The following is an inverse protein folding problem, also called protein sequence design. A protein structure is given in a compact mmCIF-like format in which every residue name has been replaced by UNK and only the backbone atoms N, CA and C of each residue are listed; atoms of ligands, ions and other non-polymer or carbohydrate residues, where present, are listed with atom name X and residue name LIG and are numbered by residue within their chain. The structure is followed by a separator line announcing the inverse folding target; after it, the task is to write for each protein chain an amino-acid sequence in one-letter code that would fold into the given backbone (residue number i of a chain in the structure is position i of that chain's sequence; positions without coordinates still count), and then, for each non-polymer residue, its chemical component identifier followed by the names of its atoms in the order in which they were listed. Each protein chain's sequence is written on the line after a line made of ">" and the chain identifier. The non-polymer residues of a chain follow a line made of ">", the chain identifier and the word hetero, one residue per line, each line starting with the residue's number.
data_IF_173284362410
#
_entry.id   IF_173284362410
#
_cell.length_a   1.000
_cell.length_b   1.000
_cell.length_c   1.000
_cell.angle_alpha   90.00
_cell.angle_beta   90.00
_cell.angle_gamma   90.00
#
_symmetry.space_group_name_H-M   'P 1'
#
loop_
_entity.id
_entity.type
_entity.pdbx_description
1 polymer ?
#
# COMPACT_ATOMS: atom_id res chain seq x y z
N UNK A 1 -7.95 -7.89 -22.66
CA UNK A 1 -7.94 -8.00 -21.35
C UNK A 1 -9.17 -7.56 -20.47
N UNK A 2 -9.70 -7.97 -19.85
CA UNK A 2 -10.83 -7.49 -19.16
C UNK A 2 -10.60 -6.48 -17.59
N UNK A 3 -10.60 -5.36 -17.53
CA UNK A 3 -10.68 -5.10 -16.37
C UNK A 3 -11.96 -4.45 -15.41
N UNK A 4 -11.83 -5.48 -14.14
CA UNK A 4 -13.07 -5.53 -13.46
C UNK A 4 -13.59 -4.23 -12.54
N UNK A 5 -14.50 -3.84 -12.46
CA UNK A 5 -14.78 -2.71 -11.27
C UNK A 5 -14.91 -2.96 -9.99
N UNK A 6 -14.59 -2.56 -9.19
CA UNK A 6 -15.05 -2.23 -7.76
C UNK A 6 -16.11 -1.90 -7.52
N UNK A 7 -17.20 -3.01 -6.78
CA UNK A 7 -18.55 -2.49 -6.52
C UNK A 7 -18.63 -1.49 -5.30
N UNK A 8 -19.38 -0.20 -5.02
CA UNK A 8 -19.65 0.49 -3.70
C UNK A 8 -20.38 -0.64 -2.96
N UNK A 9 -20.83 -1.75 -3.24
CA UNK A 9 -21.22 -3.13 -2.14
C UNK A 9 -19.92 -3.60 -1.63
N UNK A 10 -18.94 -3.84 -2.66
CA UNK A 10 -17.52 -4.70 -2.13
C UNK A 10 -16.91 -3.79 -1.60
N UNK A 11 -17.11 -2.24 -2.05
CA UNK A 11 -16.03 -1.51 -0.81
C UNK A 11 -16.37 -1.26 0.81
N UNK A 12 -17.93 -1.22 0.44
CA UNK A 12 -18.95 -0.57 1.99
C UNK A 12 -18.68 -1.77 3.15
N UNK A 13 -18.55 -3.08 2.37
CA UNK A 13 -18.43 -5.00 3.06
C UNK A 13 -17.10 -4.39 3.59
N UNK A 14 -15.71 -4.19 2.58
CA UNK A 14 -14.58 -4.21 3.23
C UNK A 14 -14.67 -3.47 4.46
N UNK A 15 -14.71 -2.29 4.11
CA UNK A 15 -14.70 -1.16 5.42
C UNK A 15 -15.54 -1.47 6.49
N UNK A 16 -16.21 -1.79 6.29
CA UNK A 16 -17.17 -2.88 7.76
C UNK A 16 -16.24 -3.90 8.24
N UNK A 17 -15.83 -4.64 7.66
CA UNK A 17 -14.62 -5.50 7.99
C UNK A 17 -13.46 -4.64 8.87
N UNK A 18 -12.89 -3.92 8.14
CA UNK A 18 -11.77 -2.82 8.24
C UNK A 18 -11.90 -2.51 10.02
N UNK A 19 -13.08 -1.85 9.91
CA UNK A 19 -13.38 -1.19 11.15
C UNK A 19 -13.96 -2.42 12.61
N UNK A 20 -14.42 -3.50 12.02
CA UNK A 20 -14.74 -4.80 13.07
C UNK A 20 -13.81 -5.49 13.62
N UNK A 21 -12.76 -5.49 12.82
CA UNK A 21 -11.33 -6.05 13.09
C UNK A 21 -10.11 -5.08 13.40
N UNK A 22 -9.90 -4.16 13.63
CA UNK A 22 -9.45 -3.26 14.37
C UNK A 22 -7.76 -3.55 13.71
N UNK A 23 -7.23 -3.72 12.58
CA UNK A 23 -6.27 -4.30 12.28
C UNK A 23 -4.95 -3.99 13.04
N UNK A 24 -4.18 -4.09 13.78
CA UNK A 24 -3.26 -3.80 14.62
C UNK A 24 -1.71 -4.01 13.54
N UNK A 25 -1.41 -3.05 12.83
CA UNK A 25 -0.17 -2.82 11.93
C UNK A 25 1.20 -2.58 12.20
N UNK A 26 2.06 -3.37 12.12
CA UNK A 26 3.39 -3.20 12.27
C UNK A 26 3.96 -2.01 11.14
N UNK A 27 3.84 -0.79 11.21
CA UNK A 27 4.66 0.21 10.32
C UNK A 27 6.20 0.26 10.11
N UNK A 28 6.97 -0.42 9.27
CA UNK A 28 8.14 -0.42 9.42
C UNK A 28 8.15 0.59 8.09
N UNK A 29 8.25 1.89 8.40
CA UNK A 29 8.12 3.08 6.77
C UNK A 29 9.34 4.02 7.16
N UNK A 30 9.23 5.10 6.08
CA UNK A 30 10.09 5.56 6.15
C UNK A 30 9.80 6.93 6.91
N UNK A 31 11.24 7.42 7.63
CA UNK A 31 11.44 9.11 8.06
C UNK A 31 10.07 10.03 7.81
N UNK A 32 9.78 9.98 6.20
CA UNK A 32 8.93 11.20 5.88
C UNK A 32 7.20 11.53 6.36
N UNK A 33 6.95 9.88 6.71
CA UNK A 33 5.55 9.65 6.32
C UNK A 33 4.95 9.20 7.91
N UNK A 34 5.92 8.97 8.50
CA UNK A 34 5.44 8.12 10.17
C UNK A 34 3.97 8.78 10.56
N UNK A 35 4.09 9.88 11.23
CA UNK A 35 2.81 10.37 11.77
C UNK A 35 1.75 10.50 10.60
N UNK A 36 1.88 11.17 9.36
CA UNK A 36 0.83 10.65 8.08
C UNK A 36 0.07 9.10 8.67
N UNK A 37 1.47 7.93 7.81
CA UNK A 37 0.92 7.11 8.24
C UNK A 37 0.16 6.50 9.19
N UNK A 38 0.73 6.78 10.59
CA UNK A 38 -0.29 6.46 11.93
C UNK A 38 -2.06 7.47 11.72
N UNK A 39 -1.94 8.70 11.51
CA UNK A 39 -2.95 9.00 11.30
C UNK A 39 -3.87 8.99 10.41
N UNK A 40 -3.47 8.16 9.36
CA UNK A 40 -4.46 7.51 8.19
C UNK A 40 -5.03 6.21 8.93
N UNK A 41 -4.23 5.12 9.41
CA UNK A 41 -5.07 4.20 9.50
C UNK A 41 -5.96 4.33 11.15
N UNK A 42 -5.02 5.43 11.88
CA UNK A 42 -6.49 5.71 13.12
C UNK A 42 -7.82 6.43 12.42
N UNK A 43 -7.34 7.20 11.29
CA UNK A 43 -8.93 7.33 10.77
C UNK A 43 -10.04 6.52 10.51
N UNK A 44 -9.16 5.43 9.75
CA UNK A 44 -10.27 4.30 8.95
C UNK A 44 -10.15 3.32 10.31
N UNK A 45 -10.18 3.56 11.30
CA UNK A 45 -10.01 2.48 12.47
C UNK A 45 -9.32 1.09 12.98
N UNK A 46 -8.01 1.40 12.49
CA UNK A 46 -6.61 0.54 12.52
C UNK A 46 -5.83 1.34 13.63
N UNK A 47 -5.35 0.38 13.87
CA UNK A 47 -4.34 0.40 14.83
C UNK A 47 -2.37 0.65 14.60
N UNK A 48 -2.09 1.45 14.35
CA UNK A 48 -0.59 1.79 13.73
C UNK A 48 0.59 1.40 14.81
N UNK A 49 1.61 0.84 14.47
CA UNK A 49 2.51 0.56 15.55
C UNK A 49 3.82 1.16 14.48
N UNK A 50 4.86 1.90 14.84
CA UNK A 50 6.40 1.94 14.55
C UNK A 50 7.43 1.95 15.44
N UNK A 51 7.67 -0.08 15.08
CA UNK A 51 8.79 -0.38 15.61
C UNK A 51 9.90 -0.91 14.80
N UNK A 52 11.34 -0.15 15.25
CA UNK A 52 11.89 -0.36 14.20
C UNK A 52 13.38 -0.51 15.31
N UNK A 53 13.20 -0.96 16.13
CA UNK A 53 14.82 -1.70 16.54
C UNK A 53 14.72 -3.20 16.57
N UNK A 54 15.84 -4.01 16.04
CA UNK A 54 15.46 -5.41 15.71
C UNK A 54 14.92 -6.71 16.03
N UNK A 55 15.36 -6.46 17.39
CA UNK A 55 14.65 -7.41 18.70
C UNK A 55 13.24 -6.94 18.67
N UNK A 56 12.72 -5.57 19.02
CA UNK A 56 11.76 -5.15 19.34
C UNK A 56 10.98 -5.54 17.83
N UNK A 57 10.93 -5.17 16.73
CA UNK A 57 10.51 -5.54 15.38
C UNK A 57 10.13 -6.69 15.07
N UNK A 58 11.01 -7.87 15.31
CA UNK A 58 10.83 -9.31 15.10
C UNK A 58 10.10 -9.78 16.33
N UNK A 59 9.80 -9.27 17.41
CA UNK A 59 8.77 -9.47 18.53
C UNK A 59 7.25 -8.67 18.36
N UNK A 60 7.68 -7.65 17.84
CA UNK A 60 6.24 -6.78 16.95
C UNK A 60 5.37 -8.10 15.95
N UNK A 61 6.20 -8.10 14.99
CA UNK A 61 5.39 -8.60 13.52
C UNK A 61 5.24 -10.02 14.29
N UNK A 62 5.24 -10.59 15.56
CA UNK A 62 4.43 -12.25 15.66
C UNK A 62 3.11 -11.99 15.88
N UNK A 63 3.18 -10.94 16.32
CA UNK A 63 1.61 -10.36 17.04
C UNK A 63 0.39 -8.82 16.77
N UNK A 64 1.60 -8.80 15.45
CA UNK A 64 0.90 -7.55 14.86
C UNK A 64 0.03 -8.51 14.30
N UNK A 65 -1.66 -7.79 13.42
CA UNK A 65 -2.46 -8.66 12.47
C UNK A 65 -1.59 -8.14 11.05
N UNK A 66 -0.65 -7.31 11.37
CA UNK A 66 -0.04 -6.80 9.38
C UNK A 66 1.05 -6.50 9.28
N UNK A 67 2.28 -7.26 8.78
CA UNK A 67 3.21 -5.85 8.83
C UNK A 67 3.23 -4.77 7.75
N UNK A 68 4.27 -3.87 7.55
CA UNK A 68 4.40 -3.09 6.03
C UNK A 68 5.78 -2.93 6.43
N UNK A 69 6.28 -3.13 4.92
CA UNK A 69 7.90 -2.94 4.80
C UNK A 69 7.72 -1.46 3.66
N UNK A 70 8.21 -0.64 4.24
CA UNK A 70 8.51 0.60 3.08
C UNK A 70 10.01 0.58 3.23
N UNK A 71 10.66 0.71 2.01
CA UNK A 71 12.41 0.79 1.79
C UNK A 71 12.46 2.46 1.57
N UNK A 72 11.53 3.00 2.05
CA UNK A 72 12.04 4.54 2.09
C UNK A 72 12.93 4.72 2.93
N UNK A 73 13.55 5.71 2.89
CA UNK A 73 14.87 6.34 3.68
C UNK A 73 15.50 5.37 4.55
N UNK A 74 16.16 3.94 3.48
CA UNK A 74 16.62 2.75 3.95
C UNK A 74 18.16 2.94 4.46
N UNK A 75 18.34 2.66 5.70
CA UNK A 75 19.74 2.77 6.31
C UNK A 75 19.81 0.82 6.47
N UNK A 76 21.49 0.34 6.87
CA UNK A 76 21.81 -0.83 6.63
C UNK A 76 21.62 -1.49 8.10
N UNK A 77 21.19 -0.63 9.28
CA UNK A 77 20.57 -0.77 10.51
C UNK A 77 19.06 -1.46 10.18
N UNK A 78 18.55 -0.55 9.26
CA UNK A 78 16.70 -0.64 9.08
C UNK A 78 16.38 -1.85 8.38
N UNK A 79 17.44 -1.99 7.38
CA UNK A 79 17.39 -3.43 6.70
C UNK A 79 17.47 -4.65 7.19
N UNK A 80 18.27 -4.63 8.56
CA UNK A 80 18.42 -5.44 9.19
C UNK A 80 16.84 -6.11 10.06
N UNK A 81 16.68 -5.42 10.63
CA UNK A 81 14.84 -4.89 11.84
C UNK A 81 13.74 -5.42 10.54
N UNK A 82 14.36 -4.85 9.27
CA UNK A 82 13.11 -5.44 8.38
C UNK A 82 13.58 -6.47 8.18
N UNK A 83 14.83 -6.79 8.22
CA UNK A 83 14.55 -9.10 7.72
C UNK A 83 14.37 -9.67 8.31
N UNK A 84 14.57 -9.45 9.99
CA UNK A 84 14.17 -9.80 11.08
C UNK A 84 12.63 -9.74 11.57
N UNK A 85 11.79 -8.88 11.01
CA UNK A 85 10.42 -8.50 10.68
C UNK A 85 10.14 -9.69 9.89
N UNK A 86 10.16 -9.87 8.88
CA UNK A 86 9.55 -10.69 7.67
C UNK A 86 9.56 -11.77 8.19
N UNK A 87 11.40 -12.48 8.50
CA UNK A 87 11.54 -13.42 8.69
C UNK A 87 9.98 -13.97 10.08
N UNK A 88 10.13 -13.03 11.00
CA UNK A 88 9.56 -13.90 12.07
C UNK A 88 7.68 -13.43 11.35
N UNK A 89 7.46 -12.47 10.42
CA UNK A 89 5.87 -12.44 9.82
C UNK A 89 5.56 -13.75 9.18
N UNK A 90 6.93 -14.03 8.21
CA UNK A 90 6.80 -15.56 7.66
C UNK A 90 6.38 -16.72 8.61
N UNK A 91 7.31 -16.72 9.69
CA UNK A 91 7.15 -17.66 10.53
C UNK A 91 5.37 -17.59 11.35
N UNK A 92 5.31 -16.78 11.82
CA UNK A 92 4.02 -16.81 12.42
C UNK A 92 2.95 -16.45 11.16
N UNK A 93 3.15 -16.53 10.10
CA UNK A 93 1.88 -16.43 9.36
C UNK A 93 1.09 -14.98 8.97
N UNK A 94 1.77 -13.97 9.50
CA UNK A 94 1.42 -12.51 9.51
C UNK A 94 1.94 -11.91 7.99
N UNK A 95 0.43 -11.67 7.29
CA UNK A 95 0.43 -11.20 5.97
C UNK A 95 1.48 -9.61 6.03
N UNK A 96 1.85 -9.78 4.86
CA UNK A 96 3.11 -8.10 5.11
C UNK A 96 2.89 -8.06 3.64
N UNK A 97 3.33 -6.22 3.21
CA UNK A 97 3.21 -5.72 2.43
C UNK A 97 4.34 -5.36 2.18
N UNK A 98 5.14 -5.33 1.52
CA UNK A 98 6.14 -4.53 0.03
C UNK A 98 5.92 -3.36 -0.53
N UNK A 99 6.46 -1.76 0.20
CA UNK A 99 6.45 -0.48 -0.65
C UNK A 99 7.94 -0.30 -0.96
N UNK A 100 8.30 -0.72 -2.02
CA UNK A 100 9.48 -0.63 -3.01
C UNK A 100 10.09 0.82 -3.60
N UNK A 101 10.23 1.98 -2.77
CA UNK A 101 10.13 3.12 -2.87
C UNK A 101 11.36 3.42 -3.70
N UNK A 102 10.79 3.71 -4.48
CA UNK A 102 12.53 4.41 -5.88
C UNK A 102 13.46 3.11 -5.66
N UNK A 103 12.78 1.82 -6.20
CA UNK A 103 13.96 0.39 -6.49
C UNK A 103 14.30 0.41 -8.17
N UNK A 104 13.81 1.42 -8.85
CA UNK A 104 14.19 1.96 -10.04
C UNK A 104 15.20 2.19 -10.44
N UNK A 105 15.85 3.52 -9.41
CA UNK A 105 16.76 4.39 -9.41
C UNK A 105 18.15 4.13 -8.30
N UNK A 106 17.60 3.07 -7.14
CA UNK A 106 18.54 3.17 -6.14
C UNK A 106 18.84 1.51 -6.06
N UNK A 107 20.23 0.63 -6.22
CA UNK A 107 20.61 -0.46 -6.55
C UNK A 107 20.41 -1.35 -4.88
N UNK A 108 21.12 -0.29 -4.38
CA UNK A 108 20.55 -1.00 -3.00
C UNK A 108 19.53 -1.55 -1.72
N UNK A 109 18.44 -0.41 -2.83
CA UNK A 109 16.74 -1.02 -2.14
C UNK A 109 16.64 -1.88 -2.90
N UNK A 110 17.12 -1.99 -4.08
CA UNK A 110 16.68 -2.98 -5.41
C UNK A 110 16.70 -4.64 -4.48
N UNK A 111 18.47 -4.66 -4.95
CA UNK A 111 18.70 -5.24 -4.23
C UNK A 111 18.37 -6.24 -2.73
N UNK A 112 17.98 -5.40 -1.76
CA UNK A 112 17.24 -5.77 -0.68
C UNK A 112 15.83 -6.06 -1.13
N UNK A 113 15.15 -5.35 -1.51
CA UNK A 113 13.70 -5.97 -2.57
C UNK A 113 13.83 -6.76 -2.88
N UNK A 114 14.58 -7.54 -3.83
CA UNK A 114 14.94 -8.59 -4.65
C UNK A 114 15.05 -9.67 -3.44
N UNK A 115 15.48 -9.54 -2.48
CA UNK A 115 15.92 -10.46 -1.61
C UNK A 115 14.78 -10.67 -0.50
N UNK A 116 13.69 -10.03 -0.34
CA UNK A 116 12.65 -9.68 0.25
C UNK A 116 11.66 -10.56 -0.27
N UNK A 117 11.44 -10.44 -1.68
CA UNK A 117 10.31 -11.59 -2.12
C UNK A 117 10.64 -12.98 -2.04
N UNK A 118 11.87 -14.02 -1.83
CA UNK A 118 12.13 -15.06 -1.61
C UNK A 118 11.06 -15.20 -0.32
N UNK A 119 10.54 -14.30 0.37
CA UNK A 119 9.49 -14.35 1.85
C UNK A 119 8.09 -14.36 1.42
N UNK A 120 8.20 -14.55 0.45
CA UNK A 120 6.88 -14.22 -0.20
C UNK A 120 5.59 -13.05 0.59
N UNK A 121 5.84 -11.80 0.14
CA UNK A 121 5.15 -10.58 0.87
C UNK A 121 3.06 -11.25 0.05
N UNK A 122 2.18 -11.14 0.89
CA UNK A 122 0.95 -11.05 0.55
C UNK A 122 0.71 -10.13 0.01
N UNK A 123 1.31 -8.48 -0.23
CA UNK A 123 0.60 -8.14 -0.97
C UNK A 123 2.17 -6.96 -1.37
N UNK A 124 2.54 -6.62 -2.93
CA UNK A 124 3.30 -5.64 -3.41
C UNK A 124 2.46 -3.92 -3.66
N UNK A 125 2.72 -2.93 -3.27
CA UNK A 125 2.30 -1.63 -4.09
C UNK A 125 3.19 -0.84 -4.23
N UNK A 126 3.63 -0.40 -5.25
CA UNK A 126 4.38 0.74 -5.60
C UNK A 126 3.27 1.35 -7.15
N UNK A 127 4.25 2.21 -7.61
CA UNK A 127 4.15 3.50 -8.82
C UNK A 127 4.47 2.54 -9.74
N UNK A 128 3.88 2.83 -11.24
CA UNK A 128 4.54 1.73 -12.65
C UNK A 128 5.96 1.79 -12.78
N UNK A 129 6.97 2.71 -12.37
CA UNK A 129 8.15 2.25 -12.51
C UNK A 129 9.08 1.34 -11.43
N UNK A 130 8.59 1.47 -10.39
CA UNK A 130 8.83 0.88 -8.99
C UNK A 130 8.24 -0.47 -9.72
N UNK A 131 6.84 -1.08 -9.83
CA UNK A 131 6.29 -2.31 -10.45
C UNK A 131 7.18 -2.57 -11.23
N UNK A 132 7.71 -2.26 -12.27
CA UNK A 132 8.20 -2.90 -14.00
C UNK A 132 9.45 -2.61 -13.43
N UNK A 133 10.73 -2.19 -12.42
CA UNK A 133 11.79 -1.86 -12.05
C UNK A 133 11.84 -3.23 -11.03
N UNK A 134 10.57 -3.94 -10.43
CA UNK A 134 11.09 -4.82 -9.11
C UNK A 134 10.92 -6.08 -10.10
N UNK A 135 9.35 -6.01 -11.15
CA UNK A 135 9.55 -7.67 -12.00
C UNK A 135 10.76 -7.45 -12.97
N UNK A 136 11.60 -6.68 -12.76
CA UNK A 136 13.04 -6.43 -14.14
C UNK A 136 12.92 -6.39 -15.56
N UNK A 137 11.60 -6.02 -15.22
CA UNK A 137 11.50 -4.70 -16.82
C UNK A 137 12.21 -3.72 -17.27
N UNK A 138 13.25 -3.73 -18.07
CA UNK A 138 14.12 -2.76 -17.93
C UNK A 138 13.55 -1.73 -18.62
N UNK A 139 13.85 -0.07 -17.54
CA UNK A 139 13.32 0.98 -18.47
C UNK A 139 13.58 1.51 -19.83
N UNK A 140 13.00 0.88 -20.66
CA UNK A 140 13.23 1.87 -21.60
C UNK A 140 12.92 3.46 -21.46
N UNK A 141 14.46 3.84 -21.28
CA UNK A 141 13.94 5.44 -21.71
C UNK A 141 13.42 6.20 -20.51
N UNK A 142 14.01 7.82 -20.88
CA UNK A 142 13.24 8.93 -20.13
C UNK A 142 12.25 9.27 -20.86
N UNK A 143 11.21 8.80 -20.79
CA UNK A 143 10.32 9.04 -21.28
C UNK A 143 8.77 8.87 -21.70
N UNK A 144 8.19 7.90 -20.55
CA UNK A 144 6.69 7.67 -20.77
C UNK A 144 5.88 8.62 -20.08
N UNK A 145 5.39 9.12 -21.56
CA UNK A 145 4.40 10.23 -21.50
C UNK A 145 3.29 9.61 -20.51
N UNK A 146 2.78 10.27 -19.73
CA UNK A 146 1.94 10.01 -18.31
C UNK A 146 0.82 9.71 -18.43
N UNK A 147 0.27 9.91 -19.42
CA UNK A 147 -1.41 9.60 -19.49
C UNK A 147 -1.64 8.32 -18.95
N UNK A 148 -0.98 6.90 -18.86
CA UNK A 148 -1.41 6.01 -18.79
C UNK A 148 -0.19 5.14 -18.24
N UNK A 149 0.75 5.51 -17.46
CA UNK A 149 1.54 4.34 -16.59
C UNK A 149 1.43 3.46 -15.66
N UNK A 150 0.55 3.71 -15.30
CA UNK A 150 -0.08 2.47 -14.29
C UNK A 150 -0.64 1.12 -15.54
N UNK A 151 -1.58 1.54 -16.28
CA UNK A 151 -2.27 1.15 -17.69
C UNK A 151 -0.73 -0.07 -17.75
N UNK A 152 0.44 0.69 -18.30
CA UNK A 152 1.51 -0.25 -19.09
C UNK A 152 2.30 -0.93 -18.16
N UNK A 153 1.99 -0.83 -17.12
CA UNK A 153 2.42 -1.84 -16.06
C UNK A 153 1.71 -2.81 -15.47
N UNK A 154 0.78 -2.92 -15.88
CA UNK A 154 -0.33 -4.64 -16.07
C UNK A 154 0.56 -5.49 -16.12
N UNK A 155 1.00 -6.04 -17.63
CA UNK A 155 1.52 -7.04 -17.61
C UNK A 155 2.84 -7.58 -16.59
N UNK A 156 3.70 -6.57 -16.20
CA UNK A 156 4.97 -6.73 -15.08
C UNK A 156 4.04 -6.75 -13.63
N UNK A 157 2.93 -6.27 -13.28
CA UNK A 157 2.12 -6.50 -12.26
C UNK A 157 1.93 -7.80 -12.46
N UNK A 158 1.45 -8.23 -13.52
CA UNK A 158 0.70 -9.87 -13.22
C UNK A 158 2.12 -10.96 -13.15
N UNK A 159 2.73 -10.47 -14.38
CA UNK A 159 4.18 -11.36 -13.83
C UNK A 159 4.42 -11.64 -12.28
N UNK A 160 4.70 -10.37 -11.75
CA UNK A 160 5.00 -10.53 -10.26
C UNK A 160 4.29 -10.86 -9.35
N UNK A 161 2.96 -10.78 -9.87
CA UNK A 161 2.34 -11.38 -9.00
C UNK A 161 2.15 -13.11 -9.04
N UNK A 162 1.92 -13.60 -10.69
CA UNK A 162 2.27 -14.96 -10.86
C UNK A 162 3.72 -15.51 -10.29
N UNK A 163 4.61 -14.95 -9.76
CA UNK A 163 6.03 -15.51 -9.75
C UNK A 163 5.69 -15.55 -7.94
N UNK A 164 5.73 -14.57 -7.50
CA UNK A 164 5.40 -14.04 -6.01
C UNK A 164 4.39 -14.76 -4.97
N UNK A 165 3.17 -14.52 -5.98
CA UNK A 165 1.73 -15.23 -5.46
C UNK A 165 1.44 -13.98 -4.23
N UNK A 166 1.78 -12.54 -4.56
CA UNK A 166 1.76 -11.66 -4.17
C UNK A 166 0.47 -11.20 -5.03
N UNK A 167 -0.90 -10.22 -4.14
CA UNK A 167 -1.91 -9.00 -5.00
C UNK A 167 -0.55 -8.13 -5.08
N UNK A 168 -0.78 -7.52 -6.56
CA UNK A 168 0.03 -6.08 -6.85
C UNK A 168 -0.63 -4.87 -7.06
N UNK A 169 -0.11 -3.87 -6.23
CA UNK A 169 -1.01 -2.22 -6.65
C UNK A 169 0.04 -1.34 -7.40
N UNK A 170 -0.50 -1.26 -8.52
CA UNK A 170 -0.30 -0.21 -9.83
C UNK A 170 -0.48 1.01 -9.18
N UNK A 171 -0.30 2.05 -8.72
CA UNK A 171 -1.08 3.38 -8.55
C UNK A 171 -0.50 4.26 -9.34
N UNK A 172 -1.34 4.93 -9.72
CA UNK A 172 -1.57 6.21 -11.12
C UNK A 172 -3.11 7.10 -10.93
N UNK A 173 -3.30 7.51 -12.13
CA UNK A 173 -4.67 7.89 -12.12
C UNK A 173 -5.64 7.52 -11.83
N UNK A 174 -5.60 6.00 -12.56
CA UNK A 174 -6.43 4.41 -12.67
C UNK A 174 -5.40 3.77 -11.29
N UNK A 175 -5.69 3.20 -10.29
CA UNK A 175 -5.12 2.28 -9.31
C UNK A 175 -5.15 1.13 -9.96
N UNK A 176 -4.26 -0.18 -10.18
CA UNK A 176 -5.00 -1.67 -10.65
C UNK A 176 -4.15 -2.14 -9.55
N UNK A 177 -5.11 -3.57 -9.46
CA UNK A 177 -4.85 -4.57 -8.07
C UNK A 177 -5.12 -5.47 -8.78
N UNK A 178 -3.92 -6.58 -9.04
CA UNK A 178 -4.15 -7.91 -9.78
C UNK A 178 -3.55 -9.09 -9.07
N UNK A 179 -4.35 -10.08 -9.15
CA UNK A 179 -3.30 -11.49 -8.19
C UNK A 179 -2.94 -12.08 -9.26
N UNK A 180 -2.36 -11.65 -10.47
CA UNK A 180 -1.80 -12.30 -11.60
C UNK A 180 -3.03 -12.58 -13.16
N UNK A 181 -4.44 -13.01 -12.30
CA UNK A 181 -5.26 -13.48 -13.10
C UNK A 181 -6.74 -12.47 -13.07
N UNK A 182 -6.86 -12.32 -12.06
CA UNK A 182 -7.52 -10.83 -12.21
C UNK A 182 -7.24 -9.25 -12.35
N UNK A 183 -7.94 -8.86 -12.06
CA UNK A 183 -7.31 -7.20 -12.18
C UNK A 183 -8.53 -6.48 -12.19
N UNK A 184 -8.36 -5.65 -11.33
CA UNK A 184 -9.53 -4.21 -10.64
C UNK A 184 -9.22 -3.34 -10.70
N UNK A 185 -9.60 -2.41 -11.63
CA UNK A 185 -9.47 -0.81 -11.70
C UNK A 185 -10.21 -0.15 -11.15
N UNK A 186 -9.59 0.87 -10.51
CA UNK A 186 -10.05 1.97 -8.97
C UNK A 186 -9.86 3.14 -9.83
N UNK A 187 -10.70 3.97 -10.23
CA UNK A 187 -10.60 5.46 -11.05
C UNK A 187 -11.02 6.23 -9.51
N UNK A 188 -10.49 7.61 -9.98
CA UNK A 188 -10.89 8.41 -8.80
C UNK A 188 -9.79 9.29 -8.48
N UNK A 189 -10.08 9.85 -7.13
CA UNK A 189 -8.97 10.64 -6.78
C UNK A 189 -8.21 12.09 -7.54
N UNK A 190 -7.21 12.64 -7.15
CA UNK A 190 -6.95 13.81 -7.82
C UNK A 190 -5.72 14.11 -8.05
N UNK A 191 -4.80 14.91 -8.49
CA UNK A 191 -3.77 15.53 -9.19
C UNK A 191 -3.14 16.28 -7.55
N UNK A 192 -3.78 16.81 -6.61
CA UNK A 192 -3.35 17.47 -5.21
C UNK A 192 -2.57 16.15 -4.64
N UNK A 193 -3.34 15.07 -4.59
CA UNK A 193 -2.83 14.19 -4.12
C UNK A 193 -1.51 13.89 -3.79
N UNK A 194 -0.81 14.22 -5.41
CA UNK A 194 0.95 14.21 -5.64
C UNK A 194 1.56 15.28 -5.17
N UNK A 195 0.96 16.37 -4.61
CA UNK A 195 1.87 17.59 -3.80
C UNK A 195 1.88 17.54 -2.44
N UNK A 196 1.15 16.38 -1.94
CA UNK A 196 1.02 15.74 -0.22
C UNK A 196 2.04 14.81 -0.34
N UNK A 197 3.37 14.89 0.26
CA UNK A 197 4.42 13.76 0.64
C UNK A 197 3.31 12.52 1.45
N UNK A 198 3.56 11.31 1.50
CA UNK A 198 2.91 10.03 2.11
C UNK A 198 1.98 9.81 1.93
N UNK A 199 0.85 10.71 0.85
CA UNK A 199 -0.16 9.96 0.48
C UNK A 199 -0.27 8.21 0.04
N UNK A 200 0.84 7.78 -1.11
CA UNK A 200 1.35 6.68 -1.39
C UNK A 200 1.94 6.09 0.03
N UNK A 201 2.97 5.96 0.67
CA UNK A 201 3.08 5.22 1.62
C UNK A 201 2.16 5.10 2.61
N UNK A 202 0.76 5.98 2.83
CA UNK A 202 -0.08 5.75 3.54
C UNK A 202 -0.50 4.83 3.22
N UNK A 203 -1.05 4.69 1.73
CA UNK A 203 -1.91 3.11 1.19
C UNK A 203 -1.51 2.21 1.36
N UNK A 204 -0.53 2.16 1.19
CA UNK A 204 0.60 0.53 1.45
C UNK A 204 0.50 0.60 2.91
N UNK A 205 0.28 1.16 3.78
CA UNK A 205 -0.13 0.81 5.51
C UNK A 205 -1.67 0.54 5.27
N UNK A 206 -2.42 1.05 4.31
CA UNK A 206 -3.59 0.47 4.72
C UNK A 206 -3.86 -0.60 4.26
N UNK A 207 -3.55 -0.68 2.53
CA UNK A 207 -3.04 -2.23 1.92
C UNK A 207 -2.98 -3.25 2.97
N UNK A 208 -1.77 -3.17 3.42
CA UNK A 208 -1.43 -3.98 4.45
C UNK A 208 -2.31 -4.60 5.72
N UNK A 209 -3.00 -3.39 6.61
CA UNK A 209 -4.02 -3.80 6.91
C UNK A 209 -5.40 -4.73 6.32
N UNK A 210 -5.55 -4.35 5.00
CA UNK A 210 -6.40 -5.14 4.34
C UNK A 210 -6.14 -6.30 4.07
N UNK A 211 -4.83 -6.99 4.15
CA UNK A 211 -4.33 -8.21 3.71
C UNK A 211 -4.78 -9.33 5.10
N UNK A 212 -5.12 -8.45 6.01
CA UNK A 212 -5.26 -9.40 7.14
C UNK A 212 -6.90 -9.56 7.65
N UNK A 213 -7.77 -9.29 6.57
CA UNK A 213 -9.38 -9.42 6.65
C UNK A 213 -9.78 -10.73 5.64
N UNK A 214 -11.19 -11.41 6.58
CA UNK A 214 -11.55 -12.10 6.15
C UNK A 214 -11.95 -12.20 4.76
N UNK A 215 -12.44 -13.23 3.78
CA UNK A 215 -12.46 -12.78 2.46
C UNK A 215 -11.62 -13.08 1.37
N UNK A 216 -12.30 -12.06 0.14
CA UNK A 216 -11.23 -11.81 -1.18
C UNK A 216 -10.48 -10.60 -0.94
N UNK A 217 -8.98 -11.13 -0.36
CA UNK A 217 -7.61 -10.57 -0.71
C UNK A 217 -8.02 -9.33 -1.82
N UNK A 218 -8.25 -9.81 -2.75
CA UNK A 218 -7.99 -8.79 -3.71
C UNK A 218 -9.09 -7.72 -3.98
N UNK A 219 -9.99 -7.59 -3.40
CA UNK A 219 -11.31 -7.15 -3.31
C UNK A 219 -11.00 -6.38 -1.96
N UNK A 220 -10.25 -6.76 -1.20
CA UNK A 220 -10.21 -5.86 0.52
C UNK A 220 -8.97 -5.07 0.52
N UNK A 221 -7.95 -4.99 -0.81
CA UNK A 221 -6.73 -4.28 -1.09
C UNK A 221 -7.17 -3.34 -2.23
N UNK A 222 -8.28 -3.91 -3.17
CA UNK A 222 -8.96 -2.86 -4.10
C UNK A 222 -9.58 -1.88 -3.51
N UNK A 223 -10.74 -2.06 -2.24
CA UNK A 223 -11.31 -1.63 -1.55
C UNK A 223 -10.36 -0.06 -0.57
N UNK A 224 -9.04 -0.53 -0.63
CA UNK A 224 -7.89 -0.03 -0.04
C UNK A 224 -7.69 1.50 -0.80
N UNK A 225 -8.04 1.00 -2.40
CA UNK A 225 -7.26 2.09 -3.17
C UNK A 225 -8.44 2.82 -3.21
N UNK A 226 -9.75 2.37 -2.96
CA UNK A 226 -11.06 2.87 -3.27
C UNK A 226 -10.96 4.66 -2.07
N UNK A 227 -11.03 3.84 -1.13
CA UNK A 227 -11.22 4.72 0.04
C UNK A 227 -10.20 5.89 0.34
N UNK A 228 -9.14 5.57 -0.24
CA UNK A 228 -7.89 6.37 0.14
C UNK A 228 -8.35 7.36 -1.53
N UNK A 229 -8.71 7.20 -2.75
CA UNK A 229 -9.15 7.90 -3.75
C UNK A 229 -10.27 8.49 -3.34
N UNK A 230 -11.52 8.26 -2.92
CA UNK A 230 -12.64 8.70 -2.25
C UNK A 230 -12.20 9.76 -1.28
N UNK A 231 -11.45 9.51 -0.77
CA UNK A 231 -11.11 10.43 0.78
C UNK A 231 -10.31 11.90 -0.19
N UNK A 232 -9.54 11.39 -1.11
CA UNK A 232 -8.67 12.27 -1.65
C UNK A 232 -9.76 13.41 -2.31
N UNK A 233 -10.69 13.05 -3.20
CA UNK A 233 -11.61 13.42 -3.49
C UNK A 233 -12.05 14.24 -3.13
N UNK A 234 -13.11 13.99 -1.83
CA UNK A 234 -13.43 15.01 -0.85
C UNK A 234 -12.66 16.37 -0.21
N UNK A 235 -11.29 15.66 0.11
CA UNK A 235 -10.91 16.49 0.67
C UNK A 235 -10.18 17.74 -0.27
N UNK A 236 -10.32 17.26 -1.68
CA UNK A 236 -9.77 18.50 -2.62
C UNK A 236 -11.03 19.49 -2.52
N UNK A 237 -12.32 18.88 -2.84
CA UNK A 237 -12.77 20.13 -2.81
C UNK A 237 -13.35 20.77 -1.71
N UNK A 238 -12.99 20.25 -0.49
CA UNK A 238 -12.51 21.48 0.78
C UNK A 238 -11.73 22.11 1.19
N UNK A 239 -10.25 21.88 0.04
CA UNK A 239 -8.97 22.53 0.25
C UNK A 239 -8.71 23.57 -0.71
N UNK A 240 -8.56 24.66 0.17
CA UNK A 240 -7.58 25.39 -0.68
C UNK A 240 -6.28 25.48 -1.24
N UNK A 241 -5.57 24.48 -1.08
CA UNK A 241 -4.36 23.99 -1.07
C UNK A 241 -3.86 23.03 -1.04
N UNK A 242 -2.33 22.27 -0.92
CA UNK A 242 -1.56 21.34 -0.23
C UNK A 242 -1.87 21.48 1.26
N UNK A 243 -1.71 22.83 1.68
CA UNK A 243 -2.02 22.85 3.42
C UNK A 243 -2.95 22.32 3.92
N UNK A 244 -4.41 22.84 3.37
CA UNK A 244 -5.24 22.13 4.13
C UNK A 244 -5.75 21.01 3.34
N UNK A 245 -5.07 20.41 2.91
CA UNK A 245 -5.22 18.90 2.01
C UNK A 245 -5.80 17.81 3.21
N UNK A 246 -3.94 17.92 4.02
CA UNK A 246 -4.05 16.85 5.06
C UNK A 246 -5.19 16.73 5.93
N UNK A 247 -5.72 17.50 6.67
CA UNK A 247 -6.50 17.57 7.60
C UNK A 247 -7.74 17.58 6.89
N UNK A 248 -8.26 17.78 5.89
CA UNK A 248 -9.07 17.44 4.69
C UNK A 248 -9.36 15.92 4.55
N UNK A 249 -8.67 15.47 4.24
CA UNK A 249 -8.28 14.00 4.12
C UNK A 249 -8.71 12.71 5.23
N UNK A 250 -8.21 13.21 6.43
CA UNK A 250 -7.99 12.45 7.56
C UNK A 250 -9.24 12.59 7.92
N UNK A 251 -9.94 13.81 8.26
CA UNK A 251 -11.43 14.23 8.39
C UNK A 251 -12.23 13.32 7.28
N UNK A 252 -12.02 12.95 6.00
CA UNK A 252 -12.84 12.40 5.18
C UNK A 252 -12.85 10.83 4.75
N UNK A 253 -11.58 10.53 5.56
CA UNK A 253 -11.31 8.89 5.81
C UNK A 253 -11.97 8.76 6.55
N UNK A 254 -12.09 9.50 8.00
CA UNK A 254 -12.48 8.86 9.34
C UNK A 254 -14.29 8.72 8.97
N UNK A 255 -14.80 9.70 8.02
CA UNK A 255 -16.82 10.25 7.80
C UNK A 255 -16.65 8.74 6.77
N UNK A 256 -15.78 8.64 5.80
CA UNK A 256 -16.33 7.00 5.34
C UNK A 256 -16.63 5.86 6.24
N UNK A 257 -15.65 5.72 7.36
CA UNK A 257 -16.25 5.30 8.42
C UNK A 257 -18.13 5.52 9.42
N UNK A 258 -18.18 6.23 9.56
CA UNK A 258 -18.98 6.97 10.06
C UNK A 258 -20.38 6.06 9.22
N UNK A 259 -20.23 6.13 7.85
CA UNK A 259 -21.27 5.80 6.79
C UNK A 259 -21.37 4.65 6.46
N UNK A 260 -20.76 3.49 6.95
CA UNK A 260 -20.87 2.32 7.01
C UNK A 260 -21.21 1.33 8.40
N UNK A 261 -21.29 2.26 9.36
CA UNK A 261 -21.62 1.96 10.61
C UNK A 261 -23.09 2.70 10.56
N UNK A 262 -24.02 4.03 10.17
CA UNK A 262 -25.18 4.01 10.13
C UNK A 262 -25.96 3.18 9.51
#
# INVERSE_FOLDING_TARGET
>A
MQVDLLSSAQSAHALHLFHQHSPLVHCMTNDVVQTFTANTLLALGASPAMVIETEEASQFAAIASALLINVGTLTQPRAQAMSAAVEQATRSQTPWTLDPVAVGALDYRRRFCLELLSHKPTAIRGNALEIMALAGVANGGRGVDTTDAAANAIPAAQTLARETGAIVVVTGEVDYVTDGHRIIGIHGGDPLMTKVVGTGCALSAVVAACCALPGDTLENIASACHWMKQAGERAVARSEGPGSFVPHFLDALWQLTQEVQA
#
